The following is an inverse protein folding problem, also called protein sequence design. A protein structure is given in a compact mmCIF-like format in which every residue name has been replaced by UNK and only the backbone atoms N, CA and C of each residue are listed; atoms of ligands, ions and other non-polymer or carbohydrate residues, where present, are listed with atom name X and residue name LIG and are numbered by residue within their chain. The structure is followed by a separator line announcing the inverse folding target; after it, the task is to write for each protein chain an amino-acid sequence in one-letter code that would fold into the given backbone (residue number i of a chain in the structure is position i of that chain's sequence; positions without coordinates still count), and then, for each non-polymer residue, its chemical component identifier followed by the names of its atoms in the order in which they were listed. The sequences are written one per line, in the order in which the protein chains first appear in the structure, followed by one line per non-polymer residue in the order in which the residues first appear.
data_IF_137480173322
#
_entry.id   IF_137480173322
#
_cell.length_a   1.000
_cell.length_b   1.000
_cell.length_c   1.000
_cell.angle_alpha   90.00
_cell.angle_beta   90.00
_cell.angle_gamma   90.00
#
_symmetry.space_group_name_H-M   'P 1'
#
loop_
_entity.id
_entity.type
_entity.pdbx_description
1 polymer ?
#
# COMPACT_ATOMS: atom_id res chain seq x y z
N UNK A 1 -1.27 34.66 -15.18
CA UNK A 1 -1.92 33.92 -14.13
C UNK A 1 -1.21 32.40 -14.04
N UNK A 2 -1.22 32.34 -12.79
CA UNK A 2 -1.14 30.95 -11.96
C UNK A 2 -2.69 29.92 -11.85
N UNK A 3 -2.26 28.48 -12.22
CA UNK A 3 -3.52 27.66 -12.44
C UNK A 3 -3.35 26.48 -11.48
N UNK A 4 -4.56 26.61 -10.60
CA UNK A 4 -4.34 24.97 -9.78
C UNK A 4 -5.80 24.27 -10.72
N UNK A 5 -4.82 23.19 -10.71
CA UNK A 5 -5.58 22.18 -11.22
C UNK A 5 -6.43 21.73 -9.89
N UNK A 6 -7.30 21.03 -9.92
CA UNK A 6 -8.12 21.04 -8.54
C UNK A 6 -8.96 19.38 -8.56
N UNK A 7 -9.02 18.81 -9.74
CA UNK A 7 -9.09 17.54 -9.96
C UNK A 7 -8.33 17.09 -11.02
N UNK A 8 -7.44 15.25 -11.02
CA UNK A 8 -6.74 14.94 -12.04
C UNK A 8 -7.09 13.57 -11.55
N UNK A 9 -6.75 12.72 -13.19
CA UNK A 9 -6.44 11.41 -12.65
C UNK A 9 -7.78 10.74 -11.88
N UNK A 10 -8.94 11.15 -11.97
CA UNK A 10 -10.35 10.92 -12.05
C UNK A 10 -10.71 9.31 -12.81
N UNK A 11 -9.77 9.02 -13.81
CA UNK A 11 -10.44 7.79 -14.86
C UNK A 11 -10.72 6.50 -14.39
N UNK A 12 -11.96 6.28 -13.97
CA UNK A 12 -11.55 4.96 -13.80
C UNK A 12 -12.15 3.81 -15.01
N UNK A 13 -11.27 4.93 -16.32
CA UNK A 13 -12.24 4.78 -17.53
C UNK A 13 -10.77 2.96 -18.47
N UNK A 14 -11.24 2.58 -19.20
CA UNK A 14 -12.63 1.88 -19.31
C UNK A 14 -12.56 0.57 -18.93
N UNK A 15 -12.94 0.17 -18.37
CA UNK A 15 -13.40 -1.24 -18.09
C UNK A 15 -11.96 -2.31 -18.07
N UNK A 16 -11.98 -3.40 -17.72
CA UNK A 16 -12.81 -3.57 -16.33
C UNK A 16 -11.56 -3.23 -14.88
N UNK A 17 -10.38 -2.26 -15.21
CA UNK A 17 -9.85 -2.10 -14.35
C UNK A 17 -9.82 -1.07 -13.62
N UNK A 18 -10.31 -1.27 -12.24
CA UNK A 18 -10.67 -0.31 -11.00
C UNK A 18 -9.50 0.24 -9.80
N UNK A 19 -8.58 -0.38 -9.90
CA UNK A 19 -7.57 -0.36 -8.76
C UNK A 19 -7.94 -0.77 -7.96
N UNK A 20 -8.47 -1.91 -7.79
CA UNK A 20 -8.95 -2.59 -6.25
C UNK A 20 -7.64 -3.78 -6.41
N UNK A 21 -7.44 -4.22 -5.07
CA UNK A 21 -6.25 -4.72 -4.73
C UNK A 21 -6.48 -5.98 -5.82
N UNK A 22 -7.80 -7.24 -5.78
CA UNK A 22 -7.61 -7.77 -6.81
C UNK A 22 -8.15 -7.77 -8.22
N UNK A 23 -7.71 -6.39 -8.81
CA UNK A 23 -7.51 -6.42 -9.96
C UNK A 23 -6.33 -6.53 -10.69
N UNK A 24 -5.54 -7.48 -11.92
CA UNK A 24 -5.05 -7.44 -12.54
C UNK A 24 -3.29 -6.48 -11.41
N UNK A 25 -2.20 -6.79 -11.05
CA UNK A 25 -1.08 -5.68 -10.85
C UNK A 25 -0.62 -5.03 -11.53
N UNK A 26 -1.14 -4.79 -12.92
CA UNK A 26 -0.91 -4.21 -14.32
C UNK A 26 -1.84 -2.84 -13.97
N UNK A 27 -2.83 -3.01 -13.48
CA UNK A 27 -3.80 -1.89 -13.26
C UNK A 27 -3.47 -1.02 -12.15
N UNK A 28 -2.97 -1.58 -10.77
CA UNK A 28 -2.97 -1.01 -10.12
C UNK A 28 -1.43 -0.09 -10.19
N UNK A 29 -0.04 -0.89 -11.33
CA UNK A 29 0.84 -0.05 -11.54
C UNK A 29 0.73 0.69 -12.68
N UNK A 30 -0.57 0.93 -13.73
CA UNK A 30 -0.98 1.79 -14.46
C UNK A 30 -1.54 2.79 -13.62
N UNK A 31 -2.21 2.77 -12.79
CA UNK A 31 -2.99 4.26 -11.92
C UNK A 31 -1.70 4.94 -11.41
N UNK A 32 -0.65 4.19 -10.87
CA UNK A 32 0.80 5.12 -10.30
C UNK A 32 1.19 5.87 -11.47
N UNK A 33 1.71 5.33 -13.26
CA UNK A 33 1.91 5.71 -13.73
C UNK A 33 1.17 7.04 -14.41
N UNK A 34 -0.55 6.67 -14.49
CA UNK A 34 -1.00 7.89 -15.06
C UNK A 34 -0.69 8.92 -13.20
N UNK A 35 -0.79 8.85 -12.15
CA UNK A 35 -0.37 9.73 -11.20
C UNK A 35 1.37 10.51 -11.56
N UNK A 36 1.51 9.58 -11.38
CA UNK A 36 3.37 9.94 -12.08
C UNK A 36 2.91 11.10 -13.69
N UNK A 37 2.49 11.12 -14.17
CA UNK A 37 2.23 11.78 -15.84
C UNK A 37 1.89 13.01 -15.97
N UNK A 38 0.39 12.96 -14.84
CA UNK A 38 -0.13 14.13 -14.46
C UNK A 38 0.60 15.30 -14.08
N UNK A 39 1.05 14.56 -12.90
CA UNK A 39 2.55 15.78 -12.11
C UNK A 39 3.18 16.10 -12.90
N UNK A 40 3.95 15.05 -13.76
CA UNK A 40 5.31 15.72 -14.94
C UNK A 40 4.62 17.00 -15.42
N UNK A 41 3.78 16.65 -15.56
CA UNK A 41 3.21 17.32 -16.93
C UNK A 41 2.69 18.87 -16.14
N UNK A 42 2.27 19.16 -14.95
CA UNK A 42 1.99 20.03 -14.30
C UNK A 42 3.42 20.80 -13.57
N UNK A 43 4.54 19.57 -13.45
CA UNK A 43 5.76 20.46 -13.20
C UNK A 43 6.51 21.03 -14.69
N UNK A 44 5.97 20.41 -15.51
CA UNK A 44 7.15 20.97 -17.41
C UNK A 44 6.82 22.79 -17.12
N UNK A 45 5.47 23.52 -16.59
CA UNK A 45 4.48 24.70 -16.93
C UNK A 45 5.11 25.54 -15.51
N UNK A 46 5.76 26.50 -15.37
CA UNK A 46 5.71 27.48 -14.04
C UNK A 46 4.66 28.08 -13.75
N UNK A 47 3.84 27.80 -14.95
CA UNK A 47 2.24 28.03 -14.88
C UNK A 47 1.10 27.44 -13.99
N UNK A 48 1.58 26.33 -13.47
CA UNK A 48 0.79 25.81 -12.72
C UNK A 48 1.39 25.75 -11.29
N UNK A 49 0.28 26.46 -10.60
CA UNK A 49 0.57 26.53 -9.20
C UNK A 49 0.69 25.08 -8.46
N UNK A 50 -0.09 24.01 -8.69
CA UNK A 50 -0.13 22.63 -8.00
C UNK A 50 -1.47 21.94 -8.64
N UNK A 51 -1.66 20.81 -8.38
CA UNK A 51 -2.39 19.94 -8.68
C UNK A 51 -3.05 18.84 -7.59
N UNK A 52 -4.28 18.81 -7.89
CA UNK A 52 -5.05 17.72 -6.32
C UNK A 52 -5.21 16.92 -7.83
N UNK A 53 -4.96 15.71 -7.63
CA UNK A 53 -5.32 14.50 -8.00
C UNK A 53 -6.20 13.70 -7.18
N UNK A 54 -7.19 12.74 -8.17
CA UNK A 54 -8.86 12.22 -7.77
C UNK A 54 -8.72 11.13 -7.84
N UNK A 55 -8.00 10.11 -6.72
CA UNK A 55 -8.29 10.30 -5.11
C UNK A 55 -7.71 10.29 -4.08
N UNK A 56 -7.71 10.87 -3.15
CA UNK A 56 -6.70 10.04 -1.72
C UNK A 56 -7.65 8.60 -1.51
N UNK A 57 -8.36 8.31 -1.58
CA UNK A 57 -9.34 7.41 -0.90
C UNK A 57 -10.43 6.60 -1.89
N UNK A 58 -10.75 5.22 -1.95
CA UNK A 58 -12.07 4.79 -2.35
C UNK A 58 -13.07 4.95 -1.50
N UNK A 59 -13.93 5.20 -2.02
CA UNK A 59 -15.25 5.76 -1.48
C UNK A 59 -16.30 5.12 -1.72
N UNK A 60 -17.61 5.25 -1.27
CA UNK A 60 -18.72 5.14 -1.68
C UNK A 60 -20.01 6.07 -2.44
N UNK A 61 -19.78 5.63 -3.48
CA UNK A 61 -20.81 6.29 -4.68
C UNK A 61 -22.20 5.74 -4.77
N UNK A 62 -23.31 7.13 -5.05
CA UNK A 62 -24.33 6.42 -5.80
C UNK A 62 -23.96 6.94 -7.30
N UNK A 63 -23.42 7.58 -7.78
CA UNK A 63 -23.20 8.09 -8.97
C UNK A 63 -22.00 7.10 -9.89
N UNK A 64 -22.70 6.06 -10.76
CA UNK A 64 -21.71 4.99 -11.26
C UNK A 64 -22.93 4.22 -12.03
N UNK A 65 -22.45 3.19 -12.55
CA UNK A 65 -23.02 1.97 -13.57
C UNK A 65 -23.92 1.04 -12.86
N UNK A 66 -25.48 0.65 -12.96
CA UNK A 66 -25.81 -0.49 -11.79
C UNK A 66 -25.19 -1.54 -11.32
N UNK A 67 -25.02 -1.66 -9.71
CA UNK A 67 -24.09 -2.61 -9.42
C UNK A 67 -22.73 -1.85 -8.78
N UNK A 68 -22.48 -0.75 -9.12
CA UNK A 68 -21.38 -0.01 -8.39
C UNK A 68 -21.50 0.52 -7.68
N UNK A 69 -21.75 0.63 -6.34
CA UNK A 69 -21.66 1.88 -5.35
C UNK A 69 -20.26 2.02 -4.73
N UNK A 70 -19.30 1.87 -5.19
CA UNK A 70 -17.76 2.10 -4.58
C UNK A 70 -16.72 2.58 -5.98
N UNK A 71 -16.74 3.79 -5.83
CA UNK A 71 -15.44 4.50 -6.70
C UNK A 71 -13.96 4.03 -6.24
N UNK A 72 -13.40 3.35 -6.94
CA UNK A 72 -11.72 2.71 -6.92
C UNK A 72 -10.50 3.26 -6.91
N UNK A 73 -11.21 4.99 -7.51
CA UNK A 73 -9.81 5.37 -7.59
C UNK A 73 -8.93 6.26 -6.57
N UNK A 74 -8.83 5.99 -5.44
CA UNK A 74 -8.44 6.25 -4.91
C UNK A 74 -7.09 5.89 -4.50
N UNK A 75 -5.81 6.56 -4.23
CA UNK A 75 -4.41 5.80 -3.77
C UNK A 75 -4.15 5.02 -2.64
N UNK A 76 -5.35 5.19 -1.51
CA UNK A 76 -5.71 4.39 -1.33
C UNK A 76 -6.61 3.76 -0.92
N UNK A 77 -6.97 2.58 -0.64
CA UNK A 77 -8.53 1.87 -0.27
C UNK A 77 -9.27 2.56 0.53
N UNK A 78 -10.82 1.61 0.89
CA UNK A 78 -11.83 1.88 1.71
C UNK A 78 -11.19 2.07 2.72
N UNK A 79 -10.38 1.12 3.25
CA UNK A 79 -10.06 0.88 4.87
C UNK A 79 -8.40 1.81 4.95
N UNK A 80 -8.44 2.78 3.73
CA UNK A 80 -7.13 3.97 4.05
C UNK A 80 -5.71 3.32 4.10
N UNK A 81 -5.44 1.59 3.31
CA UNK A 81 -4.88 1.60 3.19
C UNK A 81 -3.98 1.69 1.76
N UNK A 82 -2.49 2.00 1.43
CA UNK A 82 -2.20 2.85 0.64
C UNK A 82 -1.69 1.84 -0.48
N UNK A 83 -2.47 1.90 -1.61
CA UNK A 83 -2.29 1.14 -3.10
C UNK A 83 -1.18 1.60 -3.55
N UNK A 84 -0.48 0.72 -4.29
CA UNK A 84 0.84 0.92 -4.97
C UNK A 84 1.22 2.48 -5.50
N UNK A 85 0.13 2.72 -6.40
CA UNK A 85 -0.12 4.13 -6.93
C UNK A 85 0.14 5.37 -5.82
N UNK A 86 -0.11 5.42 -3.99
CA UNK A 86 0.56 6.16 -3.47
C UNK A 86 2.41 6.31 -3.41
N UNK A 87 2.90 5.31 -3.92
CA UNK A 87 4.47 5.13 -3.80
C UNK A 87 5.00 6.45 -4.54
N UNK A 88 4.21 6.91 -5.54
CA UNK A 88 4.24 8.41 -6.49
C UNK A 88 4.70 9.71 -5.31
N UNK A 89 3.57 9.70 -4.62
CA UNK A 89 3.70 10.92 -3.95
C UNK A 89 4.71 10.38 -2.90
N UNK A 90 5.15 9.21 -1.83
CA UNK A 90 5.81 8.95 -0.74
C UNK A 90 7.36 9.29 -1.63
N UNK A 91 7.79 9.05 -2.87
CA UNK A 91 9.07 9.17 -3.30
C UNK A 91 9.41 10.82 -3.58
N UNK A 92 8.23 11.47 -3.56
CA UNK A 92 8.62 13.08 -4.28
C UNK A 92 9.38 14.12 -2.65
N UNK A 93 9.52 12.93 -1.49
CA UNK A 93 10.43 13.78 -0.52
C UNK A 93 11.73 13.76 -0.63
N UNK A 94 12.01 14.68 0.37
CA UNK A 94 13.88 14.67 0.28
C UNK A 94 14.35 13.35 0.80
N UNK A 95 15.31 13.13 0.59
CA UNK A 95 15.96 11.38 0.68
C UNK A 95 16.96 11.74 1.78
N UNK A 96 16.84 12.88 2.33
CA UNK A 96 17.87 13.41 3.84
C UNK A 96 16.81 13.38 4.64
N UNK A 97 15.68 13.63 5.02
CA UNK A 97 14.37 13.18 5.79
C UNK A 97 13.70 12.07 5.57
N UNK A 98 13.46 11.67 4.61
CA UNK A 98 13.39 10.21 4.28
C UNK A 98 13.64 9.51 3.10
N UNK A 99 14.70 8.33 3.14
CA UNK A 99 14.44 7.45 1.97
C UNK A 99 13.75 6.53 1.99
N UNK A 100 13.38 6.63 0.09
CA UNK A 100 11.95 6.03 -0.22
C UNK A 100 12.36 5.17 -1.30
N UNK A 101 12.39 3.64 -1.15
CA UNK A 101 12.07 2.92 -2.35
C UNK A 101 10.93 2.22 -1.92
N UNK A 102 10.00 2.26 -2.89
CA UNK A 102 8.45 1.58 -3.06
C UNK A 102 8.46 0.79 -4.42
N UNK A 103 8.53 -0.38 -4.45
CA UNK A 103 7.91 -1.60 -5.98
C UNK A 103 6.74 -1.11 -6.31
N UNK A 104 6.46 -0.77 -7.29
CA UNK A 104 5.25 -0.29 -7.34
C UNK A 104 4.68 -1.96 -8.49
N UNK A 105 5.21 -3.04 -7.73
CA UNK A 105 4.51 -4.32 -8.15
C UNK A 105 4.47 -5.32 -7.10
N UNK A 106 3.95 -6.35 -7.79
CA UNK A 106 4.33 -7.91 -6.51
C UNK A 106 5.16 -8.98 -7.15
N UNK A 107 5.94 -9.21 -6.18
CA UNK A 107 6.72 -10.17 -6.47
C UNK A 107 6.24 -11.76 -5.93
N UNK A 108 5.51 -12.30 -6.53
CA UNK A 108 4.30 -13.08 -6.74
C UNK A 108 4.85 -14.07 -7.95
N UNK A 109 5.59 -15.07 -7.93
CA UNK A 109 6.22 -15.36 -9.22
C UNK A 109 5.13 -16.71 -9.26
N UNK A 110 4.93 -16.68 -10.51
CA UNK A 110 4.53 -18.79 -10.88
C UNK A 110 2.34 -18.40 -10.99
N UNK A 111 2.44 -17.10 -10.33
CA UNK A 111 0.73 -16.53 -10.28
C UNK A 111 0.71 -17.01 -12.01
N UNK A 112 -0.84 -16.99 -12.17
CA UNK A 112 -1.54 -16.71 -13.86
C UNK A 112 -1.24 -15.63 -14.20
N UNK A 113 -1.55 -14.08 -13.37
CA UNK A 113 -1.05 -12.64 -13.28
C UNK A 113 0.23 -12.43 -13.98
N UNK A 114 1.40 -12.92 -13.31
CA UNK A 114 2.63 -12.93 -13.17
C UNK A 114 3.17 -14.11 -13.34
N UNK A 115 3.80 -14.82 -14.37
CA UNK A 115 4.13 -16.23 -14.09
C UNK A 115 5.56 -16.02 -14.42
N UNK A 116 6.16 -15.51 -14.68
CA UNK A 116 7.73 -14.87 -15.19
C UNK A 116 8.13 -13.62 -13.81
N UNK A 117 7.70 -13.51 -12.87
CA UNK A 117 7.75 -12.14 -12.32
C UNK A 117 6.72 -10.64 -12.91
N UNK A 118 7.45 -9.38 -12.37
CA UNK A 118 6.48 -8.30 -12.79
C UNK A 118 7.03 -8.31 -14.20
N UNK A 119 7.89 -8.75 -14.99
CA UNK A 119 8.37 -8.50 -16.55
C UNK A 119 9.04 -6.99 -16.71
N UNK A 120 8.97 -6.88 -17.92
CA UNK A 120 10.12 -5.87 -18.55
C UNK A 120 10.27 -4.24 -18.32
N UNK A 121 9.09 -4.25 -17.50
CA UNK A 121 8.46 -2.47 -16.96
C UNK A 121 7.87 -2.78 -15.85
N UNK A 122 8.42 -3.10 -14.93
CA UNK A 122 8.76 -3.12 -13.40
C UNK A 122 8.76 -1.66 -12.77
N UNK A 123 7.94 -1.12 -12.91
CA UNK A 123 8.03 0.19 -12.21
C UNK A 123 8.54 0.44 -10.69
N UNK A 124 9.60 1.15 -10.43
CA UNK A 124 10.09 1.69 -9.18
C UNK A 124 9.93 3.06 -8.34
N UNK A 125 9.82 3.25 -7.61
CA UNK A 125 9.20 4.87 -6.93
C UNK A 125 10.65 5.18 -5.99
N UNK A 126 11.34 5.52 -6.43
CA UNK A 126 12.31 5.99 -5.42
C UNK A 126 12.62 7.94 -4.78
N UNK A 127 13.20 8.07 -4.24
CA UNK A 127 14.51 9.37 -4.27
C UNK A 127 15.65 8.91 -3.75
N UNK A 128 16.10 7.74 -4.27
CA UNK A 128 17.35 7.29 -3.78
C UNK A 128 18.19 7.91 -5.04
N UNK A 129 19.42 8.32 -4.85
CA UNK A 129 20.46 8.19 -6.01
C UNK A 129 21.14 7.14 -6.74
N UNK A 130 20.83 6.30 -6.16
CA UNK A 130 21.61 5.16 -6.67
C UNK A 130 20.36 3.67 -6.13
N UNK A 131 20.40 3.07 -7.08
CA UNK A 131 19.50 1.84 -6.80
C UNK A 131 20.60 0.93 -7.20
N UNK A 132 20.45 -0.52 -6.67
CA UNK A 132 21.01 -1.83 -7.09
C UNK A 132 19.73 -2.95 -6.31
N UNK A 133 19.82 -3.79 -7.62
CA UNK A 133 19.00 -4.60 -7.81
C UNK A 133 19.37 -5.92 -7.80
N UNK A 134 18.57 -7.18 -6.96
CA UNK A 134 19.67 -8.41 -6.99
C UNK A 134 18.08 -9.45 -6.70
N UNK A 135 18.28 -10.10 -7.83
CA UNK A 135 17.26 -11.41 -7.94
C UNK A 135 17.84 -13.03 -6.95
N UNK A 136 17.67 -13.42 -6.21
CA UNK A 136 18.77 -14.06 -5.62
C UNK A 136 19.37 -13.43 -5.10
N UNK A 137 21.00 -13.98 -5.09
CA UNK A 137 22.38 -13.98 -5.05
C UNK A 137 23.20 -12.78 -6.18
N UNK A 138 22.37 -12.57 -7.54
CA UNK A 138 22.85 -12.46 -8.45
C UNK A 138 22.30 -10.85 -8.51
N UNK A 139 23.32 -9.39 -9.45
CA UNK A 139 22.70 -8.57 -9.39
C UNK A 139 21.66 -8.96 -11.09
N UNK A 140 20.69 -7.70 -11.16
CA UNK A 140 19.82 -8.38 -12.05
C UNK A 140 20.33 -7.61 -12.69
N UNK A 141 19.62 -8.22 -14.15
CA UNK A 141 20.37 -8.15 -15.76
C UNK A 141 19.65 -6.57 -16.11
N UNK A 142 18.89 -6.27 -15.91
CA UNK A 142 18.74 -4.45 -16.21
C UNK A 142 19.24 -3.51 -14.99
N UNK A 143 19.57 -2.39 -15.77
CA UNK A 143 19.44 -1.13 -14.57
C UNK A 143 18.39 -0.59 -14.47
N UNK A 144 17.66 0.10 -13.13
CA UNK A 144 17.13 1.29 -13.16
C UNK A 144 16.70 2.07 -14.06
N UNK A 145 15.93 2.20 -15.31
CA UNK A 145 16.21 3.56 -16.22
C UNK A 145 15.11 4.48 -16.37
N UNK A 146 15.04 5.61 -16.51
CA UNK A 146 14.41 6.82 -16.06
C UNK A 146 13.68 7.13 -17.73
N UNK A 147 12.51 6.89 -17.96
CA UNK A 147 11.87 7.27 -19.19
C UNK A 147 11.68 9.20 -19.00
N UNK A 148 12.37 9.23 -19.20
CA UNK A 148 12.58 11.17 -19.26
C UNK A 148 11.59 11.73 -20.00
N UNK A 149 10.90 10.97 -21.15
CA UNK A 149 10.01 11.90 -22.08
C UNK A 149 8.14 11.47 -20.71
N UNK A 150 8.45 10.13 -20.18
CA UNK A 150 7.46 10.63 -19.40
C UNK A 150 7.38 10.74 -17.95
N UNK A 151 8.36 11.15 -17.35
CA UNK A 151 8.48 11.67 -16.10
C UNK A 151 9.91 12.85 -15.96
N UNK A 152 10.47 13.47 -16.51
CA UNK A 152 11.06 14.01 -16.88
C UNK A 152 11.48 15.47 -15.88
N UNK A 153 10.54 15.41 -15.45
CA UNK A 153 10.01 17.20 -14.42
C UNK A 153 9.74 16.77 -13.45
N UNK A 154 9.42 15.49 -12.96
CA UNK A 154 9.11 15.19 -11.72
C UNK A 154 11.05 15.15 -10.81
N UNK A 155 11.09 15.79 -9.81
CA UNK A 155 12.27 15.97 -8.68
C UNK A 155 12.44 14.30 -8.43
N UNK A 156 11.79 13.47 -7.89
CA UNK A 156 12.50 12.45 -8.13
C UNK A 156 11.16 10.73 -9.27
N UNK A 157 11.84 11.33 -10.32
CA UNK A 157 11.02 10.11 -10.97
C UNK A 157 11.05 8.72 -10.84
N UNK A 158 9.82 8.22 -11.20
CA UNK A 158 9.94 6.43 -10.96
C UNK A 158 10.75 6.08 -11.99
N UNK A 159 11.20 4.97 -11.66
CA UNK A 159 12.35 3.99 -13.32
C UNK A 159 11.87 3.19 -13.31
N UNK A 160 11.98 2.54 -14.12
CA UNK A 160 11.60 0.91 -15.02
C UNK A 160 12.52 0.15 -14.63
N UNK A 161 12.44 -1.00 -14.57
CA UNK A 161 13.50 -2.24 -14.14
C UNK A 161 12.40 -3.53 -15.82
N UNK A 162 13.48 -3.88 -16.12
CA UNK A 162 13.40 -5.43 -16.24
C UNK A 162 13.64 -7.09 -15.17
N UNK A 163 12.23 -7.55 -14.79
CA UNK A 163 12.34 -7.67 -13.56
C UNK A 163 11.53 -9.35 -14.02
N UNK A 164 12.09 -9.55 -15.55
CA UNK A 164 11.36 -11.03 -16.13
C UNK A 164 12.36 -12.29 -15.20
N UNK A 165 11.95 -12.95 -14.43
CA UNK A 165 12.42 -13.81 -13.96
C UNK A 165 12.48 -15.45 -14.96
N UNK A 166 13.63 -15.74 -15.26
CA UNK A 166 13.44 -17.07 -16.13
C UNK A 166 13.67 -18.41 -15.44
N UNK A 167 13.68 -18.23 -13.81
CA UNK A 167 13.94 -19.91 -13.44
C UNK A 167 13.27 -20.07 -12.55
N UNK A 168 13.08 -21.02 -12.84
CA UNK A 168 11.76 -22.16 -11.89
C UNK A 168 11.68 -22.44 -10.29
N UNK A 169 13.18 -21.60 -9.76
CA UNK A 169 13.11 -21.72 -8.38
C UNK A 169 12.19 -20.63 -7.71
N UNK A 170 12.04 -20.28 -6.48
CA UNK A 170 11.44 -18.78 -6.30
C UNK A 170 12.31 -17.66 -5.47
N UNK A 171 13.17 -17.32 -6.22
CA UNK A 171 14.08 -16.30 -5.58
C UNK A 171 13.68 -14.87 -5.43
N UNK A 172 14.32 -14.72 -4.04
CA UNK A 172 13.97 -13.18 -3.76
C UNK A 172 14.57 -12.29 -4.28
N UNK A 173 13.82 -11.04 -4.01
CA UNK A 173 14.27 -10.11 -4.99
C UNK A 173 14.99 -9.41 -3.21
N UNK A 174 16.00 -8.20 -4.07
CA UNK A 174 16.44 -7.35 -3.21
C UNK A 174 16.45 -6.07 -4.01
N UNK A 175 16.73 -5.05 -3.36
CA UNK A 175 16.91 -3.73 -3.85
C UNK A 175 17.05 -2.90 -2.67
N UNK A 176 18.18 -1.71 -2.77
CA UNK A 176 19.20 -1.40 -2.83
C UNK A 176 18.72 -0.03 -2.88
N UNK A 177 18.60 1.16 -1.57
CA UNK A 177 18.88 2.28 -2.26
C UNK A 177 20.15 3.00 -1.18
N UNK A 178 20.66 4.03 -2.14
CA UNK A 178 21.55 4.84 -1.97
C UNK A 178 21.38 6.46 -1.95
N UNK A 179 22.06 7.42 -0.78
CA UNK A 179 21.90 8.40 -0.68
C UNK A 179 23.58 9.12 -0.18
N UNK A 180 24.52 10.09 -0.81
CA UNK A 180 25.63 10.41 -0.48
C UNK A 180 26.57 9.04 -0.55
N UNK A 181 26.61 7.94 -1.60
CA UNK A 181 27.09 7.05 -1.62
C UNK A 181 27.07 5.86 -0.21
N UNK A 182 26.00 5.97 0.22
CA UNK A 182 25.76 5.03 1.65
C UNK A 182 24.17 4.60 1.21
N UNK A 183 24.45 3.41 1.71
CA UNK A 183 22.92 2.71 1.72
C UNK A 183 22.16 2.93 2.80
N UNK A 184 20.92 3.55 2.69
CA UNK A 184 20.38 3.91 3.24
C UNK A 184 18.85 3.35 3.54
N UNK A 185 18.52 2.38 2.31
CA UNK A 185 17.11 1.67 1.95
C UNK A 185 17.48 0.53 1.62
N UNK A 186 16.47 -0.85 2.22
CA UNK A 186 16.60 -2.00 1.45
C UNK A 186 15.23 -2.69 1.71
N UNK A 187 14.87 -2.96 0.58
CA UNK A 187 13.76 -4.10 0.24
C UNK A 187 13.98 -5.24 0.31
N UNK A 188 13.00 -6.52 0.56
CA UNK A 188 13.62 -7.72 0.61
C UNK A 188 11.78 -8.24 -0.05
N UNK A 189 12.27 -8.63 -0.74
CA UNK A 189 10.36 -9.33 -1.90
C UNK A 189 10.29 -10.82 -1.69
N UNK A 190 10.09 -12.15 -0.82
CA UNK A 190 10.21 -13.35 -1.06
C UNK A 190 9.39 -13.99 -2.10
N UNK A 191 8.98 -14.77 -2.97
CA UNK A 191 8.56 -15.38 -3.78
C UNK A 191 7.87 -16.84 -3.17
N UNK A 192 8.52 -17.16 -2.51
CA UNK A 192 8.10 -18.60 -1.89
C UNK A 192 7.09 -18.28 -0.57
N UNK A 193 5.76 -19.12 -1.09
CA UNK A 193 4.65 -18.80 0.05
C UNK A 193 5.03 -19.74 0.71
N UNK A 194 6.08 -20.40 1.14
CA UNK A 194 6.14 -21.03 2.67
C UNK A 194 6.19 -20.38 3.83
N UNK A 195 6.64 -18.96 3.29
CA UNK A 195 7.53 -18.10 4.45
C UNK A 195 5.72 -17.13 4.60
N UNK A 196 5.02 -17.42 4.10
CA UNK A 196 3.92 -16.32 4.05
C UNK A 196 3.29 -16.60 5.65
N UNK A 197 2.44 -15.73 5.91
CA UNK A 197 2.11 -15.74 7.17
C UNK A 197 1.30 -14.18 7.39
N UNK A 198 0.44 -14.52 8.55
CA UNK A 198 -0.34 -13.04 9.05
C UNK A 198 0.13 -12.01 9.61
N UNK A 199 -0.12 -10.94 9.47
CA UNK A 199 0.80 -9.53 9.49
C UNK A 199 -0.75 -8.79 10.48
N UNK A 200 -0.40 -8.08 11.29
CA UNK A 200 -1.52 -7.15 11.81
C UNK A 200 -0.95 -5.69 12.47
N UNK A 201 -1.09 -4.50 12.22
CA UNK A 201 -1.08 -3.71 13.28
C UNK A 201 -2.54 -2.92 13.58
N UNK A 202 -1.69 -2.17 14.03
CA UNK A 202 -2.98 -0.88 15.07
C UNK A 202 -2.16 0.31 14.77
N UNK A 203 -3.00 1.13 14.47
CA UNK A 203 -2.75 2.85 13.71
C UNK A 203 -2.44 3.10 15.20
N UNK A 204 -3.33 3.75 16.49
CA UNK A 204 -3.18 3.97 17.53
C UNK A 204 -3.21 3.06 18.51
N UNK A 205 -1.94 3.12 19.59
CA UNK A 205 -1.29 2.32 20.79
C UNK A 205 -2.35 2.81 21.83
N UNK A 206 -2.87 3.87 21.72
CA UNK A 206 -3.70 4.37 22.88
C UNK A 206 -5.00 5.10 22.16
N UNK A 207 -5.77 4.95 22.84
CA UNK A 207 -7.57 5.55 22.92
C UNK A 207 -7.97 5.52 23.80
N UNK A 208 -9.20 6.46 23.98
CA UNK A 208 -9.42 7.36 25.51
C UNK A 208 -10.99 6.67 25.59
N UNK A 209 -11.62 6.68 26.60
CA UNK A 209 -12.94 6.07 27.05
C UNK A 209 -14.04 6.89 27.07
N UNK A 210 -14.54 7.97 26.19
CA UNK A 210 -15.38 8.16 25.84
C UNK A 210 -16.40 7.82 25.06
N UNK A 211 -16.20 6.39 24.51
CA UNK A 211 -17.48 6.04 23.69
C UNK A 211 -17.05 5.87 22.77
N UNK A 212 -16.43 7.13 22.07
CA UNK A 212 -16.67 7.82 20.42
C UNK A 212 -15.32 7.69 19.60
N UNK A 213 -13.73 7.32 20.56
CA UNK A 213 -12.84 7.04 20.19
C UNK A 213 -12.56 5.35 19.90
N UNK A 214 -12.10 5.81 18.45
CA UNK A 214 -11.44 4.21 18.05
C UNK A 214 -10.04 4.63 17.14
N UNK A 215 -9.37 3.38 17.03
CA UNK A 215 -8.37 2.99 16.52
C UNK A 215 -8.55 1.79 15.38
N UNK A 216 -8.05 1.71 14.13
CA UNK A 216 -8.58 0.84 13.25
C UNK A 216 -6.86 -0.44 13.36
N UNK A 217 -7.51 -1.17 12.97
CA UNK A 217 -6.18 -2.95 13.22
C UNK A 217 -6.54 -3.08 11.70
N UNK A 218 -5.34 -3.20 10.67
CA UNK A 218 -4.78 -3.50 9.34
C UNK A 218 -4.57 -5.17 9.61
N UNK A 219 -5.05 -6.13 9.00
CA UNK A 219 -4.23 -7.42 8.79
C UNK A 219 -3.79 -7.40 7.28
N UNK A 220 -2.70 -8.24 7.53
CA UNK A 220 -2.65 -8.75 5.72
C UNK A 220 -1.88 -10.18 5.56
N UNK A 221 -2.22 -10.65 4.82
CA UNK A 221 -1.65 -12.17 4.40
C UNK A 221 -0.05 -11.66 3.78
N UNK A 222 1.32 -11.80 4.09
CA UNK A 222 2.65 -11.00 4.16
C UNK A 222 3.43 -11.87 3.59
N UNK A 223 4.73 -11.94 2.95
CA UNK A 223 5.52 -12.61 2.78
C UNK A 223 6.86 -12.59 4.17
N UNK A 224 7.64 -13.66 3.97
CA UNK A 224 8.73 -14.11 4.88
C UNK A 224 9.25 -11.95 5.17
N UNK A 225 8.78 -11.35 4.26
CA UNK A 225 9.85 -9.93 4.61
C UNK A 225 8.70 -8.79 4.77
N UNK A 226 7.67 -9.08 4.91
CA UNK A 226 6.52 -8.77 5.25
C UNK A 226 5.67 -7.55 4.14
N UNK A 227 5.83 -7.82 2.42
CA UNK A 227 5.53 -7.40 2.06
C UNK A 227 3.74 -8.51 1.47
N UNK A 228 3.06 -7.41 1.47
CA UNK A 228 1.66 -7.88 1.06
C UNK A 228 1.56 -9.04 -0.01
N UNK A 229 0.86 -10.10 0.19
CA UNK A 229 0.45 -11.38 -0.74
C UNK A 229 -0.88 -11.10 -1.14
N UNK A 230 -1.17 -11.06 -2.48
CA UNK A 230 -2.51 -10.49 -2.75
C UNK A 230 -3.50 -11.47 -3.09
N UNK A 231 -3.00 -12.78 -2.92
CA UNK A 231 -3.81 -13.93 -3.33
C UNK A 231 -3.94 -14.54 -1.92
N UNK A 232 -3.55 -14.31 -0.88
CA UNK A 232 -4.44 -14.52 0.32
C UNK A 232 -5.83 -15.37 0.42
N UNK A 233 -6.23 -16.33 0.59
CA UNK A 233 -7.38 -16.43 0.48
C UNK A 233 -7.73 -17.42 1.80
N UNK A 234 -9.05 -17.33 2.37
CA UNK A 234 -9.95 -17.78 4.21
C UNK A 234 -10.09 -16.56 4.55
N UNK A 235 -10.55 -17.05 5.65
CA UNK A 235 -11.44 -16.25 6.44
C UNK A 235 -10.14 -16.12 7.81
N UNK A 236 -10.27 -14.45 8.15
CA UNK A 236 -9.32 -14.26 9.66
C UNK A 236 -10.70 -13.93 10.31
N UNK A 237 -10.51 -14.67 11.33
CA UNK A 237 -11.16 -14.67 12.90
C UNK A 237 -10.21 -13.79 13.75
N UNK A 238 -11.10 -12.69 14.48
CA UNK A 238 -10.69 -12.07 15.16
C UNK A 238 -11.45 -12.33 16.88
N UNK A 239 -10.24 -12.20 18.21
CA UNK A 239 -10.48 -12.25 19.11
C UNK A 239 -10.15 -11.29 19.82
N UNK A 240 -11.17 -10.24 20.37
CA UNK A 240 -10.83 -9.24 21.20
C UNK A 240 -11.04 -9.19 22.65
N UNK A 241 -9.98 -8.87 23.63
CA UNK A 241 -10.51 -8.83 24.95
C UNK A 241 -10.10 -7.93 25.57
N UNK A 242 -10.81 -6.99 26.32
CA UNK A 242 -10.21 -5.51 26.75
C UNK A 242 -11.70 -4.74 26.85
N UNK A 243 -11.30 -3.89 27.23
CA UNK A 243 -12.57 -2.85 27.50
C UNK A 243 -13.27 -1.80 25.78
N UNK A 244 -12.99 -2.51 24.86
CA UNK A 244 -13.62 -2.58 23.38
C UNK A 244 -14.21 -3.02 22.44
N UNK A 245 -14.68 -2.57 21.46
CA UNK A 245 -15.86 -2.96 20.92
C UNK A 245 -15.60 -2.84 19.19
N UNK A 246 -15.67 -4.72 18.51
CA UNK A 246 -14.98 -4.47 16.76
C UNK A 246 -15.93 -3.94 15.81
N UNK A 247 -15.87 -3.27 15.59
CA UNK A 247 -16.76 -2.64 14.13
C UNK A 247 -16.07 -2.91 12.93
N UNK A 248 -16.39 -3.88 12.09
CA UNK A 248 -15.96 -4.67 11.02
C UNK A 248 -16.50 -5.82 11.00
N UNK A 249 -16.50 -6.62 10.24
CA UNK A 249 -16.91 -8.43 9.73
C UNK A 249 -15.96 -9.04 10.91
N UNK A 250 -16.04 -10.09 10.78
CA UNK A 250 -15.72 -11.08 11.78
C UNK A 250 -16.65 -12.07 11.82
N UNK A 251 -16.20 -13.42 10.98
CA UNK A 251 -14.84 -13.71 10.65
C UNK A 251 -14.45 -12.14 9.05
N UNK A 252 -13.55 -12.43 8.79
CA UNK A 252 -13.66 -11.31 7.78
C UNK A 252 -12.40 -12.32 6.22
N UNK A 253 -13.47 -11.84 5.50
CA UNK A 253 -12.73 -12.78 3.86
C UNK A 253 -11.60 -12.47 3.33
N UNK A 254 -10.51 -12.46 3.67
CA UNK A 254 -9.10 -12.39 3.01
C UNK A 254 -9.16 -11.65 1.11
N UNK A 255 -9.48 -13.00 0.58
CA UNK A 255 -10.00 -13.07 -0.85
C UNK A 255 -10.50 -11.81 -1.64
N UNK A 256 -11.56 -11.53 -0.77
CA UNK A 256 -12.60 -10.23 -1.39
C UNK A 256 -11.58 -9.26 -2.08
N UNK A 257 -10.48 -8.53 -0.46
CA UNK A 257 -10.02 -7.22 -0.49
C UNK A 257 -8.50 -7.56 -0.64
N UNK A 258 -8.03 -8.82 -1.79
CA UNK A 258 -6.61 -8.69 -2.11
C UNK A 258 -5.54 -9.18 -1.10
N UNK A 259 -5.55 -9.93 -0.39
CA UNK A 259 -5.22 -10.55 1.14
C UNK A 259 -4.92 -9.60 2.23
N UNK A 260 -5.65 -8.41 2.24
CA UNK A 260 -5.81 -7.80 3.57
C UNK A 260 -7.18 -7.40 4.51
N UNK A 261 -7.29 -6.92 5.26
CA UNK A 261 -8.30 -6.31 5.39
C UNK A 261 -8.38 -5.36 6.85
N UNK A 262 -9.82 -4.56 7.53
CA UNK A 262 -8.98 -3.93 8.46
C UNK A 262 -10.33 -4.05 9.14
N UNK A 263 -10.35 -3.84 10.41
CA UNK A 263 -11.79 -3.47 11.14
C UNK A 263 -11.38 -2.38 12.47
N UNK A 264 -12.33 -1.71 13.14
CA UNK A 264 -12.05 -0.39 14.14
C UNK A 264 -12.08 -1.21 15.49
N UNK A 265 -11.50 -0.88 16.44
CA UNK A 265 -11.42 -1.01 17.66
C UNK A 265 -12.20 0.45 18.23
N UNK A 266 -13.46 0.56 18.25
CA UNK A 266 -13.97 2.05 19.42
C UNK A 266 -14.13 1.38 21.03
N UNK A 267 -13.67 2.09 21.87
CA UNK A 267 -13.57 2.33 23.22
C UNK A 267 -15.27 2.43 23.79
N UNK A 268 -14.97 1.61 25.04
CA UNK A 268 -16.40 1.25 25.73
C UNK A 268 -16.38 2.52 26.79
N UNK A 269 -17.75 3.67 26.87
CA UNK A 269 -17.60 4.16 27.68
C UNK A 269 -17.11 4.35 29.15
N UNK A 270 -16.42 5.05 30.14
CA UNK A 270 -15.89 4.66 31.46
C UNK A 270 -15.28 3.73 31.75
N UNK A 271 -14.35 2.89 30.41
CA UNK A 271 -13.99 1.79 31.12
C UNK A 271 -12.55 1.55 30.41
N UNK A 272 -11.44 1.61 31.41
CA UNK A 272 -10.02 1.76 31.06
C UNK A 272 -9.90 0.43 30.76
N UNK A 273 -8.26 0.02 30.37
CA UNK A 273 -7.45 -1.24 30.21
C UNK A 273 -6.62 -1.42 29.20
N UNK A 274 -6.43 -2.76 29.47
CA UNK A 274 -5.23 -3.19 28.05
C UNK A 274 -6.48 -3.37 27.02
N UNK A 275 -6.49 -3.45 25.89
CA UNK A 275 -7.03 -4.70 25.26
C UNK A 275 -6.51 -5.53 23.96
N UNK A 276 -6.83 -6.42 23.94
CA UNK A 276 -5.53 -7.19 23.36
C UNK A 276 -6.64 -7.95 21.84
N UNK A 277 -5.82 -8.08 20.96
CA UNK A 277 -6.77 -8.50 19.51
C UNK A 277 -5.73 -9.62 19.20
N UNK A 278 -6.37 -10.74 18.96
CA UNK A 278 -5.78 -11.72 18.28
C UNK A 278 -6.37 -12.65 16.92
N UNK A 279 -5.57 -12.07 15.80
CA UNK A 279 -6.60 -12.76 14.81
C UNK A 279 -5.58 -13.94 14.45
N UNK A 280 -6.90 -14.95 13.42
CA UNK A 280 -6.41 -16.12 13.60
C UNK A 280 -6.59 -16.62 12.06
N UNK A 281 -5.43 -17.35 11.28
CA UNK A 281 -6.08 -17.68 9.86
C UNK A 281 -5.36 -19.41 9.79
N UNK A 282 -6.60 -20.00 8.97
CA UNK A 282 -5.88 -21.92 9.01
C UNK A 282 -4.64 -22.05 8.44
N UNK A 283 -4.10 -21.15 7.34
CA UNK A 283 -2.75 -21.36 6.59
C UNK A 283 -1.42 -20.51 7.01
N UNK A 284 -2.62 -19.05 7.29
CA UNK A 284 -1.23 -17.83 7.34
C UNK A 284 -0.74 -17.96 9.43
N UNK A 285 -1.16 -18.60 9.96
CA UNK A 285 -0.90 -18.91 11.58
C UNK A 285 -1.58 -17.61 12.09
N UNK A 286 -1.16 -17.00 13.29
CA UNK A 286 -1.68 -16.02 14.03
C UNK A 286 -0.96 -15.01 14.44
N UNK A 287 -1.54 -13.53 14.57
CA UNK A 287 -0.87 -12.36 14.69
C UNK A 287 -1.39 -12.11 16.04
N UNK A 288 -0.75 -10.83 16.53
CA UNK A 288 -1.32 -10.26 17.78
C UNK A 288 -0.92 -8.69 17.93
N UNK A 289 -1.85 -7.78 18.17
CA UNK A 289 -1.71 -6.34 18.57
C UNK A 289 -1.90 -6.04 20.32
N UNK A 290 -1.62 -5.42 20.67
CA UNK A 290 -2.27 -4.53 22.21
C UNK A 290 -2.15 -3.20 21.68
N UNK A 291 -3.06 -2.57 22.43
CA UNK A 291 -3.52 -1.60 22.83
C UNK A 291 -4.03 -0.88 24.59
N UNK A 292 -4.28 0.57 24.36
CA UNK A 292 -4.75 0.50 26.06
C UNK A 292 -5.81 1.79 25.92
N UNK A 293 -6.75 1.61 26.46
CA UNK A 293 -7.76 2.43 26.63
C UNK A 293 -7.65 3.21 27.92
N UNK A 294 -7.14 4.63 27.87
CA UNK A 294 -7.20 5.29 29.03
C UNK A 294 -8.28 6.26 29.35
N UNK A 295 -8.11 6.66 30.93
CA UNK A 295 -9.19 8.26 31.08
C UNK A 295 -9.09 9.08 30.25
N UNK A 296 -10.28 9.37 29.69
CA UNK A 296 -10.28 10.88 28.55
C UNK A 296 -10.59 11.65 29.83
N UNK A 297 -9.45 12.66 29.69
CA UNK A 297 -9.13 14.19 30.67
C UNK A 297 -10.62 14.69 30.79
N UNK A 298 -11.39 14.99 31.90
CA UNK A 298 -12.18 15.73 31.66
C UNK A 298 -12.30 17.05 30.97
N UNK A 299 -12.07 17.31 30.09
CA UNK A 299 -11.84 19.06 29.63
C UNK A 299 -13.08 20.03 30.63
N UNK A 300 -12.50 20.44 31.50
CA UNK A 300 -13.09 21.47 32.07
C UNK A 300 -13.82 22.51 30.73
N UNK A 301 -14.93 22.38 30.00
CA UNK A 301 -16.01 23.56 29.24
C UNK A 301 -15.80 24.76 30.62
N UNK A 302 -15.32 25.44 30.38
CA UNK A 302 -15.04 26.60 31.01
C UNK A 302 -16.03 28.04 30.38
#
# INVERSE_FOLDING_TARGET
MPYLVTEAVGVELPHPHRYRWTDPPQSLAQQAVYHAQVHDIAQSDPRYAGLLAWAGFDYASPMGTPGQHVKWAGVADGFRVAKPGAAIYLSQIDPRVRPVVVPVFFWELGTADAPRGPGPNALLASNCEQLRVFIGDAPAAGQPVLDSELYGHLEYPPTLLDLTVSRDDHPDLRIEGYVDGKQVAVVRMSSDPAGDQLAMTVDDPVIYDDGSDATRVVFRAVDAYGNQRRFGTGEVRLHITGPADLIGDNPFALGEYGGLGAVWLRSRPGRTGRVTVVAEHPTLGQARVQLSVRAAGRQRIV
#
